data_IF_406200437821
#
_entry.id   IF_406200437821
#
_cell.length_a   1.000
_cell.length_b   1.000
_cell.length_c   1.000
_cell.angle_alpha   90.00
_cell.angle_beta   90.00
_cell.angle_gamma   90.00
#
_symmetry.space_group_name_H-M   'P 1'
#
loop_
_entity.id
_entity.type
_entity.pdbx_description
1 polymer ?
#
# COMPACT_ATOMS: atom_id res chain seq x y z
N UNK A 1 5.04 43.26 -7.62
CA UNK A 1 3.79 42.71 -6.75
C UNK A 1 4.24 41.72 -6.23
N UNK A 2 4.64 41.39 -5.08
CA UNK A 2 4.91 40.03 -4.58
C UNK A 2 4.23 39.66 -3.71
N UNK A 3 3.20 38.16 -4.42
CA UNK A 3 2.77 37.28 -4.10
C UNK A 3 3.04 36.74 -2.58
N UNK A 4 2.73 37.39 -1.59
CA UNK A 4 3.39 36.57 -0.15
C UNK A 4 2.31 35.60 -0.17
N UNK A 5 2.18 34.22 -1.00
CA UNK A 5 1.54 33.29 -0.49
C UNK A 5 1.54 33.03 1.21
N UNK A 6 0.47 32.06 1.63
CA UNK A 6 0.44 31.50 3.27
C UNK A 6 2.16 31.25 3.26
N UNK A 7 2.35 31.36 4.39
CA UNK A 7 3.27 31.00 5.25
C UNK A 7 3.66 29.09 4.97
N UNK A 8 4.45 28.50 4.65
CA UNK A 8 5.02 27.41 4.44
C UNK A 8 4.89 26.80 6.15
N UNK A 9 3.50 25.79 6.70
CA UNK A 9 3.61 25.69 8.12
C UNK A 9 4.83 25.34 8.45
N UNK A 10 5.09 26.01 9.54
CA UNK A 10 6.24 25.94 10.78
C UNK A 10 6.46 24.10 11.08
N UNK A 11 7.60 24.00 10.38
CA UNK A 11 8.25 22.35 10.89
C UNK A 11 8.28 22.26 12.08
N UNK A 12 7.68 21.68 13.62
CA UNK A 12 7.72 21.88 14.74
C UNK A 12 9.01 20.68 15.05
N UNK A 13 9.68 21.53 15.66
CA UNK A 13 11.29 21.01 16.09
C UNK A 13 11.29 19.67 16.04
N UNK A 14 12.59 18.71 15.61
CA UNK A 14 13.00 17.75 16.35
C UNK A 14 12.40 16.40 16.59
N UNK A 15 12.43 15.54 15.67
CA UNK A 15 11.90 14.11 15.96
C UNK A 15 11.52 13.60 16.82
N UNK A 16 9.71 14.04 17.23
CA UNK A 16 9.21 13.31 18.38
C UNK A 16 8.82 12.15 17.70
N UNK A 17 9.64 11.13 18.40
CA UNK A 17 9.12 9.46 18.31
C UNK A 17 7.12 9.29 17.40
N UNK A 18 6.90 8.95 16.43
CA UNK A 18 5.74 8.90 15.94
C UNK A 18 4.77 9.43 17.32
N UNK A 19 4.54 10.89 16.86
CA UNK A 19 3.20 11.53 18.04
C UNK A 19 2.36 10.78 18.39
N UNK A 20 1.74 9.92 19.73
CA UNK A 20 1.30 9.21 20.31
C UNK A 20 -0.25 9.68 19.54
N UNK A 21 -0.69 8.13 18.87
CA UNK A 21 -1.84 8.60 17.84
C UNK A 21 -2.70 9.45 18.82
N UNK A 22 -2.64 10.43 18.23
CA UNK A 22 -3.85 11.66 19.75
C UNK A 22 -4.99 11.12 19.80
N UNK A 23 -5.52 11.21 20.79
CA UNK A 23 -5.92 10.02 21.82
C UNK A 23 -7.10 10.09 20.81
N UNK A 24 -8.13 9.13 20.62
CA UNK A 24 -9.03 9.05 20.17
C UNK A 24 -10.61 10.08 20.81
N UNK A 25 -10.65 10.87 20.07
CA UNK A 25 -11.77 11.61 20.55
C UNK A 25 -13.02 10.84 20.66
N UNK A 26 -13.51 10.73 21.83
CA UNK A 26 -15.02 10.84 22.71
C UNK A 26 -15.92 12.02 21.54
N UNK A 27 -15.71 11.73 20.27
CA UNK A 27 -16.58 12.59 19.26
C UNK A 27 -17.78 11.51 18.87
N UNK A 28 -18.76 12.00 18.34
CA UNK A 28 -20.24 11.37 17.97
C UNK A 28 -19.72 11.57 16.50
N UNK A 29 -19.03 13.15 15.76
CA UNK A 29 -19.68 13.34 14.21
C UNK A 29 -17.44 13.42 14.26
N UNK A 30 -17.53 12.37 12.77
CA UNK A 30 -16.15 12.43 12.02
C UNK A 30 -16.37 13.71 10.59
N UNK A 31 -15.76 14.54 10.29
CA UNK A 31 -15.20 15.18 9.45
C UNK A 31 -14.24 14.63 8.61
N UNK A 32 -14.90 14.34 7.14
CA UNK A 32 -13.99 13.37 6.38
C UNK A 32 -13.54 13.86 5.10
N UNK A 33 -12.82 13.72 4.53
CA UNK A 33 -11.80 14.21 3.28
C UNK A 33 -12.25 13.31 2.27
N UNK A 34 -13.05 12.85 1.36
CA UNK A 34 -13.05 11.97 0.20
C UNK A 34 -12.37 12.92 -1.15
N UNK A 35 -12.19 11.88 -1.80
CA UNK A 35 -11.13 11.74 -3.17
C UNK A 35 -11.99 12.29 -4.37
N UNK A 36 -12.64 13.26 -3.89
CA UNK A 36 -14.16 14.00 -5.30
C UNK A 36 -13.58 15.52 -5.11
N UNK A 37 -13.54 16.14 -6.24
CA UNK A 37 -13.24 17.09 -6.99
C UNK A 37 -14.31 18.32 -6.32
N UNK A 38 -14.75 18.36 -4.83
CA UNK A 38 -15.08 19.04 -4.47
C UNK A 38 -14.32 19.00 -2.90
N UNK A 39 -14.19 20.90 -3.04
CA UNK A 39 -13.29 21.40 -1.73
C UNK A 39 -14.17 21.62 -0.38
N UNK A 40 -14.57 20.25 -0.12
CA UNK A 40 -15.41 20.41 1.06
C UNK A 40 -15.08 19.24 1.60
N UNK A 41 -15.35 18.72 3.56
CA UNK A 41 -15.05 17.53 4.39
C UNK A 41 -16.52 17.19 4.10
N UNK A 42 -16.82 16.55 4.71
CA UNK A 42 -18.18 15.79 5.14
C UNK A 42 -18.64 15.05 6.60
N UNK A 43 -19.39 15.73 7.20
CA UNK A 43 -19.89 14.99 8.34
C UNK A 43 -20.36 13.77 8.42
N UNK A 44 -19.66 12.86 9.09
CA UNK A 44 -20.41 11.40 9.48
C UNK A 44 -20.57 11.13 11.11
N UNK A 45 -21.76 10.49 10.91
CA UNK A 45 -22.11 9.90 12.60
C UNK A 45 -21.04 8.41 12.56
N UNK A 46 -20.29 8.88 14.05
CA UNK A 46 -19.72 7.77 14.46
C UNK A 46 -20.56 6.40 15.32
N UNK A 47 -20.60 5.16 14.80
CA UNK A 47 -21.19 4.43 15.24
C UNK A 47 -21.22 4.13 17.10
N UNK A 48 -21.88 3.96 17.69
CA UNK A 48 -21.16 3.52 19.23
C UNK A 48 -20.49 2.47 18.98
N UNK A 49 -20.06 1.33 18.20
CA UNK A 49 -19.14 0.62 18.82
C UNK A 49 -17.82 1.17 17.95
N UNK A 50 -17.59 2.55 17.70
CA UNK A 50 -16.60 3.10 17.19
C UNK A 50 -15.97 4.08 18.07
N UNK A 51 -16.70 4.00 18.91
CA UNK A 51 -16.60 5.80 20.02
C UNK A 51 -14.90 5.29 20.70
N UNK A 52 -14.46 6.23 20.44
CA UNK A 52 -13.16 6.34 21.42
C UNK A 52 -12.09 4.97 20.24
N UNK A 53 -12.74 4.84 19.13
CA UNK A 53 -11.29 4.24 18.40
C UNK A 53 -11.32 4.73 16.65
N UNK A 54 -12.24 6.03 16.50
CA UNK A 54 -11.44 6.76 15.48
C UNK A 54 -10.02 7.52 15.66
N UNK A 55 -9.73 7.65 14.98
CA UNK A 55 -8.31 8.51 15.19
C UNK A 55 -8.29 10.02 13.22
N UNK A 56 -8.06 10.90 13.75
CA UNK A 56 -7.59 11.76 12.50
C UNK A 56 -6.97 11.06 11.94
N UNK A 57 -6.38 11.15 10.71
CA UNK A 57 -5.89 10.45 9.67
C UNK A 57 -5.85 9.26 9.52
N UNK A 58 -7.09 8.48 9.94
CA UNK A 58 -7.50 7.49 9.62
C UNK A 58 -8.32 7.41 8.51
N UNK A 59 -8.27 6.37 7.79
CA UNK A 59 -9.09 6.03 6.65
C UNK A 59 -10.21 5.62 6.99
N UNK A 60 -11.69 5.81 6.27
CA UNK A 60 -12.91 5.02 6.81
C UNK A 60 -13.66 5.27 5.55
N UNK A 61 -14.60 3.93 5.49
CA UNK A 61 -15.66 3.56 4.32
C UNK A 61 -17.05 4.24 4.64
N UNK A 62 -17.46 5.58 3.92
CA UNK A 62 -18.85 6.31 4.27
C UNK A 62 -19.33 6.58 2.67
N UNK A 63 -20.93 6.49 2.95
CA UNK A 63 -21.80 6.38 2.21
C UNK A 63 -22.12 7.58 1.15
N UNK A 64 -21.76 7.37 0.23
CA UNK A 64 -21.70 9.01 -1.02
C UNK A 64 -22.97 8.65 -2.10
N UNK A 65 -24.02 9.30 -1.75
CA UNK A 65 -25.16 8.71 -3.10
C UNK A 65 -25.28 6.85 -2.94
N UNK A 66 -25.04 6.44 -3.89
CA UNK A 66 -25.70 5.15 -4.17
C UNK A 66 -24.02 4.40 -4.09
N UNK A 67 -22.85 5.21 -3.71
CA UNK A 67 -21.43 4.17 -4.12
C UNK A 67 -20.88 4.27 -2.56
N UNK A 68 -20.10 3.20 -2.02
CA UNK A 68 -18.91 2.55 -2.08
C UNK A 68 -18.13 3.99 -1.57
N UNK A 69 -17.20 4.74 -0.89
CA UNK A 69 -15.99 5.89 -1.19
C UNK A 69 -15.52 5.46 0.76
N UNK A 70 -13.43 5.47 0.64
CA UNK A 70 -13.05 5.66 1.30
C UNK A 70 -12.71 6.67 1.63
N UNK A 71 -12.72 7.65 2.23
CA UNK A 71 -11.83 8.77 2.77
C UNK A 71 -10.84 9.39 3.98
N UNK A 72 -10.74 10.31 4.64
CA UNK A 72 -9.81 10.56 5.37
C UNK A 72 -10.92 11.18 6.51
N UNK A 73 -10.52 10.46 7.98
CA UNK A 73 -10.53 11.78 8.87
C UNK A 73 -10.00 13.00 9.18
N UNK A 74 -10.39 13.97 9.26
CA UNK A 74 -9.66 15.13 8.83
C UNK A 74 -9.83 15.68 10.15
N UNK A 75 -10.74 15.41 11.15
CA UNK A 75 -11.41 16.24 12.25
C UNK A 75 -12.63 15.84 12.91
N UNK A 76 -13.20 15.98 13.81
CA UNK A 76 -13.95 15.64 14.72
C UNK A 76 -15.31 16.87 15.31
N UNK A 77 -16.56 16.80 15.29
CA UNK A 77 -17.04 17.03 15.73
C UNK A 77 -17.96 18.79 14.80
N UNK A 78 -17.83 19.02 13.38
CA UNK A 78 -17.34 20.28 13.09
C UNK A 78 -19.02 21.13 13.18
N UNK A 79 -18.64 22.47 13.39
CA UNK A 79 -19.75 23.17 13.75
C UNK A 79 -20.99 23.18 13.51
N UNK A 80 -20.67 23.08 11.76
CA UNK A 80 -21.88 23.12 10.51
C UNK A 80 -22.38 21.98 10.14
N UNK A 81 -22.47 20.77 11.23
CA UNK A 81 -22.86 19.41 10.89
C UNK A 81 -24.59 19.42 11.32
N UNK A 82 -24.93 19.00 9.79
CA UNK A 82 -26.38 18.86 10.18
C UNK A 82 -27.01 17.18 10.87
N UNK A 83 -28.48 17.34 11.62
CA UNK A 83 -28.75 17.01 12.42
C UNK A 83 -28.75 15.69 11.65
N UNK A 84 -29.24 15.27 10.54
CA UNK A 84 -29.70 13.65 10.03
C UNK A 84 -28.06 13.19 9.39
N UNK A 85 -27.10 12.91 10.04
CA UNK A 85 -25.70 12.17 9.69
C UNK A 85 -26.07 10.80 9.37
N UNK A 86 -25.55 10.56 8.17
CA UNK A 86 -25.66 8.74 7.86
C UNK A 86 -24.16 8.28 8.54
N UNK A 87 -24.17 7.29 9.10
CA UNK A 87 -23.12 6.81 9.65
C UNK A 87 -22.04 6.25 8.77
N UNK A 88 -20.68 6.48 9.18
CA UNK A 88 -19.62 5.42 8.97
C UNK A 88 -19.71 3.98 8.90
N UNK A 89 -19.66 3.85 7.47
CA UNK A 89 -20.05 2.38 7.34
C UNK A 89 -18.87 1.08 7.57
N UNK A 90 -17.32 1.55 8.08
CA UNK A 90 -16.44 1.21 8.30
C UNK A 90 -15.72 1.69 8.91
N UNK A 91 -14.69 1.50 10.12
CA UNK A 91 -13.33 2.26 10.28
C UNK A 91 -12.00 1.23 9.47
N UNK A 92 -11.27 1.88 9.08
CA UNK A 92 -10.11 0.68 7.95
C UNK A 92 -9.02 0.50 8.78
N UNK A 93 -8.78 1.77 9.43
CA UNK A 93 -7.22 1.91 10.37
C UNK A 93 -7.41 2.06 11.59
N UNK A 94 -7.06 1.34 12.34
CA UNK A 94 -7.16 1.25 13.71
C UNK A 94 -5.63 2.02 14.09
N UNK A 95 -5.30 2.75 13.70
CA UNK A 95 -4.00 3.16 13.81
C UNK A 95 -4.02 4.74 12.29
N UNK A 96 -3.82 5.82 12.93
CA UNK A 96 -3.35 6.51 11.80
C UNK A 96 -2.55 6.45 10.88
N UNK A 97 -3.00 6.38 9.42
CA UNK A 97 -2.38 6.30 8.28
C UNK A 97 -1.64 7.29 8.18
N UNK A 98 -2.09 8.87 7.86
CA UNK A 98 -1.56 9.82 7.88
C UNK A 98 -1.40 10.67 9.46
N UNK A 99 -0.38 10.89 9.62
CA UNK A 99 0.30 11.39 11.06
C UNK A 99 -0.51 13.67 10.52
N UNK A 100 -0.37 14.20 11.79
CA UNK A 100 -0.76 15.70 11.91
C UNK A 100 0.24 16.60 10.59
N UNK A 101 1.34 15.83 10.67
CA UNK A 101 2.47 16.74 9.61
C UNK A 101 1.73 16.77 8.22
N UNK A 102 1.89 15.29 7.59
CA UNK A 102 1.15 14.68 6.44
C UNK A 102 -0.17 15.56 6.40
N UNK A 103 -0.98 15.67 6.92
CA UNK A 103 -2.50 16.34 6.96
C UNK A 103 -2.73 17.48 7.03
N UNK A 104 -1.51 18.67 7.51
CA UNK A 104 -1.03 19.69 7.92
C UNK A 104 -0.01 20.10 6.18
N UNK A 105 0.46 19.17 5.67
CA UNK A 105 1.03 19.42 4.20
C UNK A 105 -0.21 19.12 3.28
N UNK A 106 -1.18 18.08 3.25
CA UNK A 106 -1.29 17.72 1.92
C UNK A 106 -2.66 18.44 2.26
N UNK A 107 -3.29 19.67 3.35
CA UNK A 107 -4.22 20.74 3.44
C UNK A 107 -3.66 21.93 2.69
N UNK A 108 -1.91 22.27 3.07
CA UNK A 108 -1.47 23.37 2.39
C UNK A 108 -1.34 23.12 0.97
N UNK A 109 -1.19 21.89 0.24
CA UNK A 109 -1.00 21.30 -1.19
C UNK A 109 -2.24 21.55 -1.39
N UNK A 110 -3.62 21.02 -1.02
CA UNK A 110 -4.56 20.92 -1.64
C UNK A 110 -5.21 22.61 -1.82
N UNK A 111 -4.74 23.66 -0.48
CA UNK A 111 -5.20 24.98 -0.80
C UNK A 111 -4.69 25.71 -1.62
N UNK A 112 -3.16 25.72 -1.69
CA UNK A 112 -2.31 25.97 -3.01
C UNK A 112 -2.21 25.57 -4.13
N UNK A 113 -2.67 24.17 -4.46
CA UNK A 113 -3.06 23.96 -6.04
C UNK A 113 -4.73 23.84 -6.53
N UNK A 114 -5.29 24.42 -5.36
CA UNK A 114 -6.60 24.61 -5.45
C UNK A 114 -7.64 22.75 -6.22
N UNK A 115 -7.16 21.50 -5.11
CA UNK A 115 -7.74 20.19 -5.10
C UNK A 115 -8.28 20.32 -4.17
N UNK A 116 -9.32 19.66 -3.74
CA UNK A 116 -9.62 18.86 -2.69
C UNK A 116 -9.13 18.39 -1.75
N UNK A 117 -8.73 18.32 -0.56
CA UNK A 117 -8.51 17.99 0.48
C UNK A 117 -7.82 15.92 0.33
N UNK A 118 -9.01 15.46 0.00
CA UNK A 118 -9.13 14.38 -0.38
C UNK A 118 -8.30 13.53 -1.43
N UNK A 119 -8.08 14.63 -2.65
CA UNK A 119 -7.28 14.18 -3.81
C UNK A 119 -5.71 14.51 -3.23
N UNK A 120 -5.45 15.06 -2.01
CA UNK A 120 -4.30 15.51 -2.05
C UNK A 120 -3.51 14.79 -1.07
N UNK A 121 -4.39 13.86 -0.10
CA UNK A 121 -4.32 12.66 0.77
C UNK A 121 -4.32 11.77 0.02
N UNK A 122 -5.03 11.57 -1.37
CA UNK A 122 -5.01 9.93 -1.77
C UNK A 122 -3.53 10.13 -2.66
N UNK A 123 -3.40 11.53 -3.14
CA UNK A 123 -1.62 11.27 -3.66
C UNK A 123 -0.83 11.07 -3.33
N UNK A 124 -0.93 11.32 -1.78
CA UNK A 124 0.35 11.05 -0.72
C UNK A 124 0.52 9.60 -0.43
N UNK A 125 -0.24 8.97 -0.69
CA UNK A 125 -0.65 7.51 -0.09
C UNK A 125 -0.75 6.38 -1.38
N UNK A 126 0.71 5.22 -0.70
CA UNK A 126 0.45 4.20 -1.79
C UNK A 126 -1.03 3.18 -1.60
N UNK A 127 -1.33 2.61 -2.18
CA UNK A 127 -2.32 1.79 -2.61
C UNK A 127 -3.56 1.99 -1.79
N UNK A 128 -3.80 3.15 -2.46
CA UNK A 128 -5.36 3.90 -2.11
C UNK A 128 -6.58 2.95 -3.17
N UNK A 129 -6.99 2.05 -2.75
CA UNK A 129 -8.01 0.82 -3.24
C UNK A 129 -9.39 1.35 -2.27
N UNK A 130 -10.29 1.38 -3.22
CA UNK A 130 -11.85 1.80 -3.26
C UNK A 130 -12.21 0.30 -2.38
N UNK A 131 -13.16 0.45 -1.56
CA UNK A 131 -13.67 -0.46 -1.00
C UNK A 131 -14.99 -1.46 -1.86
N UNK A 132 -14.92 -2.96 -1.92
CA UNK A 132 -15.74 -3.34 -2.35
C UNK A 132 -16.95 -3.12 -1.70
N UNK A 133 -18.54 -2.72 -2.39
CA UNK A 133 -20.09 -3.38 -1.87
C UNK A 133 -19.73 -4.93 -2.29
N UNK A 134 -19.89 -6.23 -1.58
CA UNK A 134 -20.17 -7.32 -1.76
C UNK A 134 -20.92 -7.87 -0.80
N UNK A 135 -22.10 -8.59 -1.57
CA UNK A 135 -23.35 -8.99 -1.11
C UNK A 135 -22.74 -10.40 -0.78
N UNK A 136 -23.32 -11.16 0.64
CA UNK A 136 -23.14 -11.70 0.96
C UNK A 136 -24.34 -13.05 1.41
N UNK A 137 -24.35 -13.69 0.98
CA UNK A 137 -26.20 -14.50 2.22
C UNK A 137 -25.42 -14.84 3.46
N UNK A 138 -26.17 -14.77 4.57
CA UNK A 138 -26.02 -15.48 5.92
C UNK A 138 -27.29 -15.93 6.05
N UNK A 139 -26.56 -17.29 6.80
CA UNK A 139 -28.02 -18.68 6.52
C UNK A 139 -28.87 -18.26 8.12
N UNK A 140 -30.48 -18.64 7.98
CA UNK A 140 -31.10 -18.23 9.26
C UNK A 140 -31.24 -19.44 9.65
N UNK A 141 -31.70 -20.61 9.60
CA UNK A 141 -31.79 -22.08 10.23
C UNK A 141 -30.54 -22.58 10.52
N UNK A 142 -30.59 -23.28 11.61
CA UNK A 142 -29.40 -24.35 11.68
C UNK A 142 -30.10 -25.66 11.36
N UNK A 143 -29.42 -26.41 10.51
CA UNK A 143 -30.07 -27.70 9.95
C UNK A 143 -30.34 -28.88 10.78
N UNK A 144 -31.80 -28.15 10.63
CA UNK A 144 -32.30 -29.19 11.73
C UNK A 144 -33.23 -30.65 10.72
N UNK A 145 -32.66 -30.63 9.67
CA UNK A 145 -33.09 -31.35 8.53
C UNK A 145 -32.15 -32.71 8.39
N UNK A 146 -31.25 -32.46 9.03
CA UNK A 146 -30.44 -34.00 8.95
C UNK A 146 -30.76 -35.27 9.46
N UNK A 147 -31.90 -35.33 10.62
CA UNK A 147 -32.71 -36.23 11.11
C UNK A 147 -33.47 -36.71 9.89
N UNK A 148 -33.79 -36.78 8.74
CA UNK A 148 -34.63 -37.67 7.96
C UNK A 148 -34.45 -36.89 6.30
N UNK A 149 -33.17 -37.33 5.52
CA UNK A 149 -33.58 -37.47 4.40
C UNK A 149 -32.44 -36.42 3.54
N UNK A 150 -31.28 -37.68 3.04
CA UNK A 150 -30.15 -37.07 2.12
C UNK A 150 -30.98 -36.41 1.11
N UNK A 151 -30.41 -35.14 0.72
CA UNK A 151 -30.93 -34.36 -0.82
C UNK A 151 -29.78 -34.41 -1.31
N UNK A 152 -29.89 -34.97 -2.89
CA UNK A 152 -28.91 -34.26 -4.06
C UNK A 152 -29.20 -33.46 -4.83
N UNK A 153 -30.36 -32.32 -3.84
CA UNK A 153 -31.02 -31.54 -4.69
C UNK A 153 -29.37 -30.71 -4.71
N UNK A 154 -30.18 -29.08 -5.48
CA UNK A 154 -29.05 -28.27 -5.54
C UNK A 154 -29.74 -26.96 -4.73
N UNK A 155 -30.52 -27.31 -3.87
CA UNK A 155 -30.84 -26.60 -2.48
C UNK A 155 -30.32 -26.94 -1.43
N UNK A 156 -29.90 -27.77 -0.90
CA UNK A 156 -29.26 -28.42 -0.27
C UNK A 156 -27.71 -28.49 -0.16
N UNK A 157 -27.23 -28.09 -1.47
CA UNK A 157 -25.68 -27.82 -2.00
C UNK A 157 -25.68 -26.25 -1.90
N UNK A 158 -26.73 -25.47 -1.79
CA UNK A 158 -26.51 -24.12 -1.69
C UNK A 158 -26.65 -24.09 -0.11
N UNK A 159 -27.75 -24.47 0.94
CA UNK A 159 -27.34 -24.56 2.21
C UNK A 159 -26.31 -24.87 2.90
N UNK A 160 -25.53 -25.64 2.46
CA UNK A 160 -24.37 -26.51 2.86
C UNK A 160 -23.50 -25.42 2.41
N UNK A 161 -23.58 -24.83 0.95
CA UNK A 161 -22.52 -23.88 0.89
C UNK A 161 -22.34 -22.78 1.37
N UNK A 162 -23.52 -22.47 1.97
CA UNK A 162 -23.59 -21.09 2.35
C UNK A 162 -23.19 -21.45 4.27
N UNK A 163 -22.76 -22.25 4.76
CA UNK A 163 -21.94 -22.19 5.93
C UNK A 163 -23.28 -22.31 7.09
N UNK A 164 -22.85 -22.27 8.31
CA UNK A 164 -23.68 -22.11 9.66
C UNK A 164 -23.33 -20.73 9.74
N UNK A 165 -24.51 -19.99 10.46
CA UNK A 165 -23.99 -18.75 11.04
C UNK A 165 -22.67 -17.76 10.80
N UNK A 166 -21.78 -18.02 9.06
CA UNK A 166 -21.17 -17.02 8.82
C UNK A 166 -21.51 -16.60 7.99
N UNK A 167 -21.30 -15.02 7.77
CA UNK A 167 -21.45 -14.26 6.29
C UNK A 167 -20.92 -14.81 5.06
N UNK A 168 -21.29 -15.51 3.84
CA UNK A 168 -20.58 -15.82 2.73
C UNK A 168 -20.44 -15.41 1.72
N UNK A 169 -19.83 -14.56 1.38
CA UNK A 169 -19.36 -13.47 0.13
C UNK A 169 -19.95 -14.56 -1.04
N UNK A 170 -21.05 -13.85 -1.97
CA UNK A 170 -21.88 -14.77 -3.42
C UNK A 170 -20.55 -15.23 -4.58
N UNK A 171 -19.14 -14.52 -4.61
CA UNK A 171 -18.18 -14.96 -5.31
C UNK A 171 -17.41 -16.51 -4.43
N UNK A 172 -17.03 -16.30 -3.48
CA UNK A 172 -16.90 -17.28 -2.17
C UNK A 172 -17.93 -18.44 -2.55
N UNK A 173 -19.23 -18.30 -2.47
CA UNK A 173 -20.14 -19.43 -2.89
C UNK A 173 -19.89 -19.80 -4.04
N UNK A 174 -20.26 -19.08 -4.88
CA UNK A 174 -20.13 -19.77 -6.67
C UNK A 174 -18.67 -20.22 -6.69
N UNK A 175 -17.79 -19.97 -6.29
CA UNK A 175 -16.37 -21.03 -6.47
C UNK A 175 -16.69 -22.30 -5.39
N UNK A 176 -17.14 -22.27 -4.49
CA UNK A 176 -17.69 -23.57 -3.61
C UNK A 176 -18.88 -24.25 -4.48
N UNK A 177 -19.34 -23.92 -5.51
CA UNK A 177 -20.45 -24.56 -6.17
C UNK A 177 -20.01 -24.85 -7.42
N UNK A 178 -18.92 -24.12 -7.83
CA UNK A 178 -18.61 -24.74 -9.03
C UNK A 178 -18.93 -23.89 -10.37
N UNK A 179 -19.50 -22.61 -9.99
CA UNK A 179 -20.31 -21.58 -10.46
C UNK A 179 -20.00 -20.09 -11.17
N UNK A 180 -20.61 -19.62 -11.83
CA UNK A 180 -20.81 -18.27 -11.75
C UNK A 180 -21.25 -17.42 -10.64
N UNK A 181 -21.13 -16.35 -10.27
CA UNK A 181 -22.20 -15.41 -9.34
C UNK A 181 -23.89 -15.21 -10.28
N UNK A 182 -24.12 -14.45 -11.62
CA UNK A 182 -24.98 -14.23 -12.20
C UNK A 182 -26.30 -16.08 -12.16
N UNK A 183 -25.25 -17.03 -12.57
CA UNK A 183 -26.14 -17.96 -11.91
C UNK A 183 -26.62 -18.66 -10.88
N UNK A 184 -26.16 -18.25 -9.83
CA UNK A 184 -27.21 -17.61 -8.41
C UNK A 184 -27.88 -17.41 -7.87
N UNK A 185 -28.49 -16.34 -9.10
CA UNK A 185 -29.36 -14.95 -8.34
C UNK A 185 -30.48 -15.29 -8.24
N UNK A 186 -31.33 -16.80 -9.06
CA UNK A 186 -32.91 -16.82 -9.16
C UNK A 186 -32.91 -17.29 -7.93
N UNK A 187 -31.49 -18.66 -7.88
CA UNK A 187 -31.89 -19.46 -6.13
C UNK A 187 -31.59 -18.62 -5.34
N UNK A 188 -30.72 -17.52 -5.10
CA UNK A 188 -30.45 -16.70 -3.86
C UNK A 188 -31.90 -15.92 -3.60
N UNK A 189 -32.50 -15.45 -4.96
CA UNK A 189 -33.90 -14.53 -4.95
C UNK A 189 -35.02 -15.36 -3.95
N UNK A 190 -35.06 -16.74 -4.28
CA UNK A 190 -35.89 -17.74 -3.91
C UNK A 190 -35.91 -18.02 -2.42
N UNK A 191 -34.45 -18.46 -1.71
CA UNK A 191 -34.20 -18.89 -0.68
C UNK A 191 -34.35 -17.42 0.58
N UNK A 192 -33.83 -16.00 -0.38
CA UNK A 192 -33.94 -15.23 0.56
C UNK A 192 -35.42 -14.84 0.55
N UNK A 193 -36.52 -15.14 -0.19
CA UNK A 193 -37.73 -15.17 -0.11
C UNK A 193 -38.32 -16.29 1.02
N UNK A 194 -38.25 -17.69 0.77
CA UNK A 194 -38.02 -18.37 1.67
C UNK A 194 -37.73 -18.19 3.06
N UNK A 195 -37.22 -17.14 3.61
CA UNK A 195 -36.64 -17.06 4.80
C UNK A 195 -35.26 -17.60 4.90
N UNK A 196 -34.93 -18.32 4.12
CA UNK A 196 -33.21 -19.35 3.93
C UNK A 196 -32.54 -18.48 4.64
N UNK A 197 -31.95 -18.02 3.43
CA UNK A 197 -30.81 -16.67 3.64
C UNK A 197 -31.20 -15.22 3.59
N UNK A 198 -31.11 -14.77 4.27
CA UNK A 198 -30.45 -13.15 4.43
C UNK A 198 -29.51 -12.56 3.47
N UNK A 199 -29.78 -11.94 2.88
CA UNK A 199 -28.98 -11.25 1.94
C UNK A 199 -28.18 -9.87 3.21
N UNK A 200 -27.21 -10.07 3.55
CA UNK A 200 -26.38 -8.95 4.08
C UNK A 200 -25.71 -8.17 2.87
N UNK A 201 -24.94 -7.01 3.15
CA UNK A 201 -24.30 -5.93 2.33
C UNK A 201 -22.64 -5.83 3.53
N UNK A 202 -22.00 -6.49 2.46
CA UNK A 202 -20.79 -6.48 3.30
C UNK A 202 -19.59 -5.44 2.68
N UNK A 203 -18.96 -4.72 3.41
CA UNK A 203 -17.64 -3.87 3.08
C UNK A 203 -16.42 -5.02 3.13
N UNK A 204 -15.94 -5.28 1.78
CA UNK A 204 -14.91 -5.89 1.58
C UNK A 204 -13.67 -4.86 1.28
N UNK A 205 -12.36 -4.92 2.30
CA UNK A 205 -11.66 -4.08 2.13
C UNK A 205 -10.79 -4.61 1.01
N UNK A 206 -10.20 -4.17 0.09
CA UNK A 206 -9.60 -4.01 -0.95
C UNK A 206 -8.57 -4.44 -0.08
N UNK A 207 -8.22 -5.72 0.55
CA UNK A 207 -6.90 -5.75 1.36
C UNK A 207 -5.65 -4.92 1.28
N UNK A 208 -5.14 -4.38 2.55
CA UNK A 208 -3.93 -3.70 2.54
C UNK A 208 -2.76 -4.75 1.73
N UNK A 209 -2.46 -4.61 1.01
CA UNK A 209 -1.17 -5.79 0.08
C UNK A 209 -0.70 -5.94 1.02
N UNK A 210 -0.80 -7.30 1.41
CA UNK A 210 -0.22 -7.79 2.16
C UNK A 210 1.42 -7.86 1.57
N UNK A 211 2.69 -8.04 2.48
CA UNK A 211 3.59 -7.77 2.06
C UNK A 211 3.89 -8.50 0.73
N UNK A 212 4.45 -7.46 -0.22
CA UNK A 212 3.66 -7.69 -1.60
C UNK A 212 4.93 -9.12 -2.21
N UNK A 213 3.77 -10.08 -2.22
CA UNK A 213 4.08 -11.15 -2.11
C UNK A 213 4.60 -11.40 -3.92
N UNK A 214 5.81 -11.70 -4.20
CA UNK A 214 6.72 -12.10 -5.58
C UNK A 214 6.94 -13.56 -5.30
N UNK A 215 7.03 -13.83 -6.71
CA UNK A 215 7.46 -14.64 -7.33
C UNK A 215 9.60 -15.08 -7.68
N UNK A 216 10.49 -15.23 -6.36
CA UNK A 216 11.54 -15.80 -6.61
C UNK A 216 11.61 -16.83 -7.58
N UNK A 217 12.65 -16.55 -8.35
CA UNK A 217 12.97 -18.15 -9.51
C UNK A 217 14.48 -17.96 -8.00
N UNK A 218 14.78 -19.26 -7.96
CA UNK A 218 15.79 -19.90 -7.27
C UNK A 218 16.46 -20.90 -8.24
N UNK A 219 18.34 -20.60 -8.88
CA UNK A 219 18.84 -21.95 -9.11
C UNK A 219 18.94 -23.09 -8.49
N UNK A 220 18.59 -24.05 -8.98
CA UNK A 220 19.04 -25.24 -8.08
C UNK A 220 20.11 -26.14 -8.55
N UNK A 221 21.26 -25.42 -8.09
CA UNK A 221 23.09 -25.94 -8.31
C UNK A 221 22.76 -27.67 -8.45
N UNK A 222 22.29 -27.99 -7.13
CA UNK A 222 21.98 -29.07 -6.64
C UNK A 222 21.63 -30.22 -7.92
N UNK A 223 20.78 -29.74 -9.00
CA UNK A 223 19.91 -30.66 -9.59
C UNK A 223 20.15 -30.19 -11.06
N UNK A 224 21.31 -29.63 -11.46
CA UNK A 224 22.15 -29.18 -12.45
C UNK A 224 22.82 -30.23 -13.16
N UNK A 225 22.51 -30.98 -14.22
CA UNK A 225 23.50 -31.99 -14.99
C UNK A 225 25.14 -31.19 -15.71
N UNK A 226 25.94 -31.85 -15.74
CA UNK A 226 27.01 -31.51 -16.11
C UNK A 226 27.35 -30.87 -17.41
N UNK A 227 26.50 -32.04 -18.12
CA UNK A 227 26.37 -31.42 -19.72
C UNK A 227 24.68 -30.07 -20.22
N UNK A 228 24.86 -29.82 -18.79
CA UNK A 228 23.77 -28.46 -19.16
C UNK A 228 24.46 -27.15 -20.11
N UNK A 229 25.42 -26.85 -20.51
CA UNK A 229 25.42 -25.99 -21.25
C UNK A 229 25.23 -26.72 -22.89
N UNK A 230 25.95 -27.59 -23.10
CA UNK A 230 25.44 -28.44 -24.17
C UNK A 230 23.74 -28.70 -24.43
N UNK A 231 23.27 -29.34 -23.13
CA UNK A 231 21.65 -29.21 -23.37
C UNK A 231 20.75 -27.84 -23.42
N UNK A 232 21.30 -26.79 -23.13
CA UNK A 232 20.99 -25.26 -23.14
C UNK A 232 21.73 -24.55 -24.45
N UNK A 233 22.44 -25.00 -25.05
CA UNK A 233 22.97 -24.71 -26.37
C UNK A 233 21.99 -24.56 -27.75
N UNK A 234 20.85 -24.94 -27.73
CA UNK A 234 19.44 -24.85 -28.74
C UNK A 234 18.57 -23.76 -27.75
N UNK A 235 18.35 -23.55 -26.82
CA UNK A 235 17.74 -22.72 -25.57
C UNK A 235 18.25 -21.14 -25.12
N UNK A 236 18.62 -20.66 -26.28
CA UNK A 236 19.41 -19.19 -25.81
C UNK A 236 18.25 -18.68 -24.78
N UNK A 237 17.45 -18.88 -24.49
CA UNK A 237 16.43 -18.04 -23.68
C UNK A 237 16.84 -17.81 -22.26
N UNK A 238 16.87 -19.77 -22.13
CA UNK A 238 17.08 -20.86 -20.97
C UNK A 238 18.74 -20.53 -20.56
N UNK A 239 19.67 -20.53 -21.80
CA UNK A 239 21.16 -20.41 -21.00
C UNK A 239 20.73 -18.99 -20.27
N UNK A 240 20.40 -17.80 -20.65
CA UNK A 240 20.75 -16.65 -20.41
C UNK A 240 20.35 -16.36 -19.15
N UNK A 241 18.96 -17.43 -18.81
CA UNK A 241 17.68 -17.21 -17.52
C UNK A 241 19.13 -17.73 -16.73
N UNK A 242 19.33 -18.94 -17.20
CA UNK A 242 20.80 -19.36 -15.95
C UNK A 242 21.92 -18.95 -15.47
N UNK A 243 22.44 -17.65 -16.01
CA UNK A 243 23.50 -17.09 -16.27
C UNK A 243 23.18 -16.29 -15.10
N UNK A 244 21.76 -15.48 -15.53
CA UNK A 244 21.48 -14.40 -15.14
C UNK A 244 21.29 -14.90 -13.19
N UNK A 245 21.03 -15.43 -13.46
CA UNK A 245 20.60 -16.22 -12.05
C UNK A 245 21.95 -16.72 -11.06
N UNK A 246 23.07 -17.03 -11.65
CA UNK A 246 24.30 -16.98 -11.51
C UNK A 246 24.92 -16.27 -10.69
N UNK A 247 25.06 -15.02 -11.70
CA UNK A 247 25.39 -13.51 -11.65
C UNK A 247 25.14 -12.89 -10.38
N UNK A 248 23.63 -13.53 -10.05
CA UNK A 248 23.24 -13.06 -8.45
C UNK A 248 22.85 -13.28 -7.50
N UNK A 249 23.77 -14.55 -7.26
CA UNK A 249 24.17 -15.68 -6.21
C UNK A 249 23.15 -16.61 -6.09
N UNK A 250 22.33 -16.90 -7.35
CA UNK A 250 21.23 -18.01 -7.51
C UNK A 250 19.68 -18.08 -7.29
N UNK A 251 19.49 -16.69 -7.06
CA UNK A 251 18.37 -16.13 -7.21
C UNK A 251 17.64 -14.68 -7.47
N UNK A 252 16.50 -14.68 -8.03
CA UNK A 252 16.41 -13.22 -8.84
C UNK A 252 15.28 -12.89 -8.41
N UNK A 253 13.84 -12.19 -8.61
CA UNK A 253 12.36 -11.44 -8.67
C UNK A 253 12.03 -12.05 -10.27
N UNK A 254 10.98 -13.01 -10.69
CA UNK A 254 10.55 -13.18 -11.59
C UNK A 254 10.33 -11.84 -12.38
N UNK A 255 10.05 -10.76 -11.86
CA UNK A 255 9.66 -9.32 -12.72
C UNK A 255 11.04 -8.64 -13.39
N UNK A 256 12.06 -8.59 -12.27
CA UNK A 256 13.47 -8.38 -12.66
C UNK A 256 14.06 -9.37 -13.76
N UNK A 257 13.79 -10.64 -14.05
CA UNK A 257 14.07 -11.76 -15.04
C UNK A 257 13.02 -10.81 -16.57
N UNK A 258 11.83 -10.70 -16.08
CA UNK A 258 11.38 -10.63 -16.95
C UNK A 258 11.40 -9.04 -17.80
N UNK A 259 11.94 -8.49 -16.70
CA UNK A 259 12.31 -6.54 -17.60
C UNK A 259 13.64 -6.84 -17.77
N UNK A 260 14.93 -7.89 -17.65
CA UNK A 260 15.67 -7.88 -18.13
C UNK A 260 16.20 -8.63 -19.60
N UNK A 261 15.08 -9.92 -19.56
CA UNK A 261 15.48 -10.48 -20.95
C UNK A 261 13.64 -10.67 -21.36
N UNK A 262 13.58 -10.70 -22.82
CA UNK A 262 12.34 -11.11 -23.46
C UNK A 262 12.29 -12.77 -22.87
N UNK A 263 11.17 -13.24 -22.91
CA UNK A 263 10.46 -14.05 -23.00
C UNK A 263 11.20 -15.43 -21.62
N UNK A 264 11.98 -14.78 -20.84
CA UNK A 264 12.15 -15.12 -19.52
C UNK A 264 11.03 -15.81 -18.58
N UNK A 265 10.03 -15.42 -18.89
CA UNK A 265 8.87 -16.00 -18.03
C UNK A 265 8.39 -17.61 -18.45
N UNK A 266 8.79 -17.39 -20.07
CA UNK A 266 8.74 -19.22 -20.83
C UNK A 266 10.03 -19.83 -20.84
N UNK A 267 11.10 -19.59 -20.57
CA UNK A 267 11.91 -20.32 -19.99
C UNK A 267 11.93 -20.61 -18.71
N UNK A 268 11.92 -19.81 -17.32
CA UNK A 268 11.75 -20.38 -15.96
C UNK A 268 10.53 -21.44 -16.21
N UNK A 269 9.66 -20.96 -16.69
CA UNK A 269 8.37 -22.57 -17.25
C UNK A 269 9.07 -23.58 -17.17
N UNK A 270 9.63 -23.44 -18.10
CA UNK A 270 10.44 -24.89 -19.03
C UNK A 270 11.64 -25.31 -18.53
N UNK A 271 12.71 -24.65 -17.48
CA UNK A 271 13.69 -24.82 -16.58
C UNK A 271 13.27 -25.06 -15.17
N UNK A 272 11.69 -24.86 -15.05
CA UNK A 272 11.25 -25.52 -13.57
C UNK A 272 10.17 -26.82 -13.89
N UNK A 273 10.04 -27.02 -15.03
CA UNK A 273 9.58 -28.34 -15.34
C UNK A 273 10.70 -29.55 -15.00
N UNK A 274 11.81 -29.10 -16.00
CA UNK A 274 13.25 -29.16 -15.25
C UNK A 274 13.66 -29.75 -14.40
N UNK A 275 13.25 -29.06 -13.30
CA UNK A 275 13.47 -28.74 -11.79
C UNK A 275 14.82 -28.38 -11.95
N UNK A 276 15.76 -27.38 -12.64
CA UNK A 276 16.75 -26.84 -12.52
C UNK A 276 16.73 -25.36 -11.95
N UNK A 277 15.22 -24.67 -12.15
CA UNK A 277 14.79 -23.92 -11.03
C UNK A 277 13.75 -24.49 -10.86
N UNK A 278 13.55 -23.36 -9.27
CA UNK A 278 12.20 -23.59 -8.27
C UNK A 278 11.74 -22.10 -8.21
N UNK A 279 10.63 -22.00 -8.29
CA UNK A 279 9.93 -20.88 -7.93
C UNK A 279 8.90 -20.69 -7.09
N UNK A 280 9.03 -19.66 -6.26
CA UNK A 280 8.52 -19.58 -4.73
C UNK A 280 7.97 -18.03 -4.45
N UNK A 281 6.84 -18.25 -4.00
CA UNK A 281 6.00 -17.10 -3.57
C UNK A 281 6.85 -16.87 -2.10
N UNK A 282 7.24 -15.77 -1.91
CA UNK A 282 7.96 -14.92 -0.89
C UNK A 282 7.34 -13.42 -0.57
N UNK A 283 7.17 -13.45 0.76
CA UNK A 283 7.24 -12.23 1.27
C UNK A 283 8.64 -11.02 0.82
N UNK A 284 8.15 -10.30 0.03
CA UNK A 284 9.05 -9.35 -0.09
C UNK A 284 8.99 -8.25 0.94
N UNK A 285 9.65 -8.74 2.26
CA UNK A 285 10.02 -7.86 3.73
C UNK A 285 11.48 -6.94 2.69
N UNK A 286 11.14 -5.41 1.99
CA UNK A 286 11.67 -4.50 1.58
C UNK A 286 13.48 -3.71 1.62
N UNK A 287 13.87 -5.20 2.14
CA UNK A 287 15.32 -4.59 2.12
C UNK A 287 16.31 -3.88 0.77
N UNK A 288 16.31 -3.44 1.44
CA UNK A 288 17.29 -2.27 0.35
C UNK A 288 18.90 -3.02 0.10
N UNK A 289 18.78 -2.19 -1.06
CA UNK A 289 20.41 -3.41 -1.82
C UNK A 289 21.11 -3.62 -0.45
N UNK A 290 21.45 -4.78 0.25
CA UNK A 290 22.37 -5.77 0.76
C UNK A 290 23.90 -4.80 1.05
N UNK A 291 24.24 -4.58 2.23
CA UNK A 291 25.40 -3.34 2.38
C UNK A 291 26.46 -4.37 1.92
N UNK A 292 27.11 -4.50 0.65
CA UNK A 292 28.13 -4.78 0.28
C UNK A 292 28.46 -3.67 -0.38
N UNK A 293 28.41 -2.29 -0.09
CA UNK A 293 29.43 -1.10 -0.45
C UNK A 293 30.99 -1.19 -0.01
N UNK A 294 31.47 -1.64 -1.01
CA UNK A 294 33.33 -1.96 -0.29
C UNK A 294 33.60 0.03 -0.02
N UNK A 295 33.81 -0.15 0.87
CA UNK A 295 33.98 1.40 1.63
C UNK A 295 35.20 1.79 1.03
N UNK A 296 34.65 2.47 0.06
CA UNK A 296 35.69 3.91 -1.08
C UNK A 296 36.07 4.50 0.01
N UNK A 297 37.69 5.16 0.34
CA UNK A 297 37.54 6.11 1.63
C UNK A 297 36.79 7.51 0.75
N UNK A 298 36.69 8.17 1.90
CA UNK A 298 35.97 9.30 1.19
C UNK A 298 36.90 10.25 0.74
N UNK A 299 36.71 10.94 -0.79
CA UNK A 299 37.35 12.25 -0.87
C UNK A 299 37.59 13.45 0.16
N UNK A 300 38.79 14.27 -0.14
CA UNK A 300 39.03 14.78 0.49
C UNK A 300 38.09 16.11 -0.02
N UNK A 301 37.34 17.05 1.03
CA UNK A 301 36.63 18.31 -0.01
C UNK A 301 37.43 19.71 0.01
N UNK A 302 37.11 19.89 -0.81
CA UNK A 302 37.66 21.60 -1.02
C UNK A 302 37.18 22.42 -0.15
N UNK A 303 38.30 23.21 -0.02
CA UNK A 303 37.82 24.47 1.21
C UNK A 303 36.21 24.90 0.91
N UNK A 304 35.47 25.00 -0.10
CA UNK A 304 34.10 25.53 -0.61
C UNK A 304 33.39 24.59 0.02
N UNK A 305 33.70 23.32 -0.49
CA UNK A 305 32.91 21.97 -0.04
C UNK A 305 32.43 21.81 1.15
N UNK A 306 33.89 21.81 1.89
CA UNK A 306 34.11 21.76 3.26
C UNK A 306 32.88 22.83 4.28
N UNK A 307 33.05 24.19 3.93
CA UNK A 307 32.62 25.56 4.41
C UNK A 307 30.89 25.01 4.08
N UNK A 308 30.53 24.53 2.83
CA UNK A 308 28.90 24.06 2.66
C UNK A 308 28.33 22.79 3.59
N UNK A 309 29.48 22.18 3.91
CA UNK A 309 29.10 21.16 4.60
C UNK A 309 29.01 21.48 6.41
N UNK A 310 30.14 22.02 6.54
CA UNK A 310 30.33 23.10 8.16
C UNK A 310 28.40 23.64 8.27
N UNK A 311 28.28 24.27 7.32
CA UNK A 311 26.98 25.16 7.52
C UNK A 311 25.59 24.23 7.55
N UNK A 312 25.87 23.02 6.68
CA UNK A 312 24.04 22.20 6.83
C UNK A 312 24.25 21.51 7.92
N UNK A 313 25.58 20.72 8.32
CA UNK A 313 26.01 20.10 9.90
C UNK A 313 25.63 20.84 10.92
N UNK A 314 25.76 22.45 11.02
CA UNK A 314 25.56 23.19 12.08
C UNK A 314 23.91 23.35 12.34
N UNK A 315 23.73 23.49 11.28
CA UNK A 315 21.51 23.50 11.10
C UNK A 315 21.52 21.62 11.23
N UNK A 316 21.91 20.65 10.87
CA UNK A 316 20.94 19.67 11.72
C UNK A 316 21.28 19.38 12.86
N UNK A 317 22.19 19.61 13.62
CA UNK A 317 22.98 19.64 14.77
C UNK A 317 21.89 20.44 15.61
N UNK A 318 21.98 22.06 15.29
CA UNK A 318 21.20 22.40 15.74
C UNK A 318 19.37 22.34 15.87
N UNK A 319 18.87 21.62 14.66
CA UNK A 319 17.86 20.76 15.03
C UNK A 319 16.98 21.81 14.32
N UNK A 320 16.64 22.87 13.72
CA UNK A 320 16.28 23.96 13.02
C UNK A 320 15.78 23.21 11.99
N UNK A 321 15.02 23.93 11.29
CA UNK A 321 14.57 23.70 9.46
C UNK A 321 15.10 25.09 8.54
N UNK A 322 16.06 24.93 8.30
CA UNK A 322 16.87 25.86 7.40
C UNK A 322 16.75 25.43 5.94
N UNK A 323 16.80 26.51 5.37
CA UNK A 323 17.19 26.27 3.39
C UNK A 323 18.04 26.79 3.20
N UNK A 324 18.98 25.74 2.42
CA UNK A 324 20.24 26.11 1.61
C UNK A 324 20.48 26.24 0.06
N UNK A 325 20.71 26.97 -0.83
CA UNK A 325 21.04 26.62 -1.98
C UNK A 325 22.23 26.61 -2.30
N UNK A 326 23.01 25.14 -2.41
CA UNK A 326 23.85 24.94 -2.81
C UNK A 326 24.42 25.13 -4.55
N UNK A 327 25.18 26.50 -5.04
CA UNK A 327 25.21 27.20 -6.16
C UNK A 327 26.38 26.19 -6.89
N UNK A 328 26.39 25.41 -7.76
CA UNK A 328 27.86 24.98 -8.52
C UNK A 328 27.68 24.50 -9.57
N UNK A 329 28.53 25.07 -10.77
CA UNK A 329 28.50 23.86 -12.13
C UNK A 329 28.67 22.32 -11.66
N UNK A 330 28.47 21.84 -13.00
CA UNK A 330 28.27 19.93 -13.13
C UNK A 330 29.87 20.32 -12.62
N UNK A 331 30.68 18.72 -11.80
CA UNK A 331 31.62 18.58 -11.44
C UNK A 331 31.88 19.45 -10.32
N UNK A 332 31.83 20.39 -9.82
CA UNK A 332 32.25 21.23 -8.77
C UNK A 332 32.29 20.23 -7.48
N UNK A 333 31.37 18.85 -7.51
CA UNK A 333 31.49 18.04 -6.58
C UNK A 333 30.33 18.98 -5.48
N UNK A 334 29.37 18.85 -6.23
CA UNK A 334 28.10 19.47 -5.03
C UNK A 334 26.94 17.67 -4.44
N UNK A 335 27.44 16.64 -5.31
CA UNK A 335 27.05 15.66 -4.84
C UNK A 335 27.92 15.17 -3.61
N UNK A 336 28.65 15.48 -3.68
CA UNK A 336 29.69 15.24 -1.97
C UNK A 336 29.02 16.43 -0.74
N UNK A 337 29.01 17.01 -1.44
CA UNK A 337 28.25 17.99 -0.44
C UNK A 337 27.08 17.27 0.31
N UNK A 338 26.11 16.69 -0.46
CA UNK A 338 24.78 15.87 -0.28
C UNK A 338 25.11 14.50 0.61
N UNK A 339 26.18 13.62 0.01
CA UNK A 339 26.45 12.86 0.80
C UNK A 339 27.04 12.99 2.36
N UNK A 340 28.01 13.76 2.35
CA UNK A 340 28.34 14.29 3.50
C UNK A 340 27.37 14.52 4.51
N UNK A 341 26.20 15.51 3.79
CA UNK A 341 25.08 15.89 4.72
C UNK A 341 24.51 14.93 5.20
N UNK A 342 23.82 13.77 4.75
CA UNK A 342 23.38 12.33 4.98
C UNK A 342 23.61 11.77 5.65
N UNK A 343 25.22 11.62 5.32
CA UNK A 343 26.14 10.78 6.46
C UNK A 343 25.65 10.98 7.70
N UNK A 344 25.97 12.57 8.10
CA UNK A 344 25.30 13.61 8.81
C UNK A 344 24.07 13.20 9.60
N UNK A 345 22.98 13.03 8.59
CA UNK A 345 22.10 13.19 9.17
C UNK A 345 21.78 11.71 10.03
N UNK A 346 22.41 10.56 9.15
CA UNK A 346 22.70 9.33 9.74
C UNK A 346 23.00 9.00 10.90
N UNK A 347 24.16 9.85 11.31
CA UNK A 347 25.27 9.54 12.39
C UNK A 347 23.99 10.36 13.41
N UNK A 348 23.33 11.16 13.02
CA UNK A 348 22.37 11.60 14.05
C UNK A 348 20.95 10.73 14.50
N UNK A 349 20.70 9.60 13.73
CA UNK A 349 20.14 8.95 13.89
C UNK A 349 18.73 8.82 12.90
N UNK A 350 18.97 9.98 12.38
CA UNK A 350 17.71 10.79 11.41
C UNK A 350 17.57 9.97 10.18
N UNK A 351 16.42 9.97 9.22
CA UNK A 351 16.24 9.76 8.14
C UNK A 351 16.88 10.63 6.68
N UNK A 352 16.91 10.64 5.38
CA UNK A 352 17.31 11.74 4.21
C UNK A 352 16.71 11.14 3.13
N UNK A 353 15.90 12.22 3.05
CA UNK A 353 14.87 12.06 1.79
C UNK A 353 16.00 12.73 0.62
N UNK A 354 16.07 12.08 -0.52
CA UNK A 354 17.03 12.21 -1.86
C UNK A 354 16.25 12.54 -2.86
N UNK A 355 15.82 14.26 -3.54
CA UNK A 355 14.78 13.97 -4.53
C UNK A 355 15.61 13.91 -6.03
N UNK A 356 15.20 13.78 -6.60
CA UNK A 356 16.17 13.31 -8.41
C UNK A 356 15.15 13.98 -9.20
N UNK A 357 15.33 14.06 -10.31
CA UNK A 357 14.62 14.16 -11.93
C UNK A 357 14.37 12.71 -12.00
N UNK A 358 13.16 12.64 -12.63
CA UNK A 358 12.89 11.07 -12.84
C UNK A 358 13.86 10.70 -13.50
N UNK A 359 14.63 11.28 -14.78
CA UNK A 359 15.33 10.97 -16.21
C UNK A 359 17.01 10.61 -15.44
N UNK A 360 17.21 10.45 -13.87
CA UNK A 360 18.42 10.60 -13.63
C UNK A 360 18.43 9.06 -12.83
N UNK A 361 17.02 8.76 -12.00
CA UNK A 361 17.07 7.16 -11.51
C UNK A 361 17.43 6.41 -13.03
N UNK A 362 17.98 6.45 -14.25
CA UNK A 362 18.77 5.23 -14.23
C UNK A 362 19.75 5.03 -14.40
N UNK A 363 19.98 3.78 -14.25
CA UNK A 363 21.48 2.88 -13.89
C UNK A 363 22.52 3.47 -15.09
N UNK A 364 23.29 4.52 -14.63
CA UNK A 364 24.93 4.81 -15.02
C UNK A 364 24.98 2.89 -15.17
N UNK A 365 25.28 2.65 -16.78
CA UNK A 365 25.84 1.34 -16.84
C UNK A 365 27.23 1.60 -17.26
#
# INVERSE_FOLDING_TARGET
>A
MTTNGPPLPALTDGHVAPAAPAAPANALVADVALPLPLRKTFAYRIPDEHVGGVHRGARVNVPFGSRMLTGFVVGFDPPDAPDNLKPLAAVVDTHPLVDEELLSLTRWIAERTLCSWGEALRAALPGYGSPKRERAVQRLAPLVADLFGGGESREDRLLAAGGDAEEVPLPVLAKRLGCKVPELQEDIRRLVRGGKFRLVERISETAPSGPSRIKIVTLREDRLPDDLEEQLARAPVQARVVELLRSAGGELPLRDLADSLAGSRGAVKRLGERKFVKVTMQAWEGEGPAESAVARPLPELMPAQARAVDAIVAALQRGTPETFLLHGVTGSGKTEVYLRAMAEARRLGRTSIFLVPEITLTPQT
#
